data_IF_419451910075
#
_entry.id   IF_419451910075
#
_cell.length_a   1.000
_cell.length_b   1.000
_cell.length_c   1.000
_cell.angle_alpha   90.00
_cell.angle_beta   90.00
_cell.angle_gamma   90.00
#
_symmetry.space_group_name_H-M   'P 1'
#
loop_
_entity.id
_entity.type
_entity.pdbx_description
1 polymer ?
#
# COMPACT_ATOMS: atom_id res chain seq x y z
N UNK A 1 11.06 -12.71 -8.67
CA UNK A 1 11.41 -12.92 -10.25
C UNK A 1 11.65 -11.36 -10.60
N UNK A 2 12.62 -11.30 -11.58
CA UNK A 2 13.16 -10.21 -11.83
C UNK A 2 12.05 -9.58 -13.00
N UNK A 3 11.46 -8.16 -13.19
CA UNK A 3 10.48 -7.72 -13.80
C UNK A 3 11.11 -6.68 -15.26
N UNK A 4 12.07 -6.15 -14.57
CA UNK A 4 12.82 -5.42 -15.83
C UNK A 4 14.30 -4.95 -15.03
N UNK A 5 15.53 -4.73 -15.49
CA UNK A 5 16.46 -5.10 -15.26
C UNK A 5 17.47 -4.64 -13.82
N UNK A 6 17.22 -5.01 -12.97
CA UNK A 6 17.92 -5.11 -11.66
C UNK A 6 16.12 -4.55 -10.96
N UNK A 7 14.95 -4.61 -11.45
CA UNK A 7 13.95 -4.86 -10.52
C UNK A 7 13.30 -6.12 -10.50
N UNK A 8 13.01 -6.13 -9.51
CA UNK A 8 12.34 -7.78 -8.90
C UNK A 8 11.28 -7.52 -8.10
N UNK A 9 10.39 -8.58 -8.25
CA UNK A 9 9.31 -8.65 -7.26
C UNK A 9 9.63 -9.75 -6.62
N UNK A 10 9.03 -9.44 -5.45
CA UNK A 10 9.20 -10.92 -4.00
C UNK A 10 7.41 -10.81 -3.63
N UNK A 11 7.24 -12.31 -3.59
CA UNK A 11 6.06 -12.28 -3.15
C UNK A 11 6.05 -12.84 -1.80
N UNK A 12 4.90 -12.53 -0.68
CA UNK A 12 4.84 -13.28 0.11
C UNK A 12 3.48 -13.88 0.18
N UNK A 13 3.07 -14.69 0.71
CA UNK A 13 1.78 -15.92 1.24
C UNK A 13 1.14 -14.25 2.51
N UNK A 14 0.07 -13.96 2.38
CA UNK A 14 -0.79 -13.51 3.10
C UNK A 14 -2.12 -13.91 3.50
N UNK A 15 -2.60 -15.42 3.78
CA UNK A 15 -3.45 -15.86 4.23
C UNK A 15 -3.82 -16.35 2.86
N UNK A 16 -4.98 -16.14 2.59
CA UNK A 16 -5.67 -16.35 1.11
C UNK A 16 -5.24 -15.78 -0.27
N UNK A 17 -4.32 -14.74 0.20
CA UNK A 17 -3.86 -13.52 -0.52
C UNK A 17 -2.00 -13.87 -0.85
N UNK A 18 -1.67 -12.76 -1.29
CA UNK A 18 -0.09 -12.40 -1.21
C UNK A 18 -0.04 -10.50 -1.58
N UNK A 19 1.28 -10.45 -0.45
CA UNK A 19 1.63 -9.20 -1.20
C UNK A 19 3.28 -9.32 -1.49
N UNK A 20 3.21 -8.44 -2.15
CA UNK A 20 4.63 -7.91 -2.90
C UNK A 20 5.59 -7.07 -2.36
N UNK A 21 7.13 -7.06 -2.45
CA UNK A 21 7.61 -5.90 -2.12
C UNK A 21 8.79 -6.26 -3.56
N UNK A 22 9.05 -4.87 -3.65
CA UNK A 22 10.18 -4.55 -4.51
C UNK A 22 11.63 -4.59 -4.35
N UNK A 23 12.96 -5.18 -5.41
CA UNK A 23 13.88 -5.13 -4.70
C UNK A 23 14.19 -4.16 -5.66
N UNK A 24 15.22 -3.14 -5.77
CA UNK A 24 15.73 -2.29 -6.90
C UNK A 24 17.27 -2.36 -6.81
N UNK A 25 18.00 -3.23 -7.48
CA UNK A 25 19.40 -3.98 -7.37
C UNK A 25 20.24 -3.13 -7.97
N UNK A 26 20.88 -1.45 -7.64
CA UNK A 26 21.65 -1.18 -8.58
C UNK A 26 23.30 -1.44 -8.12
N UNK A 27 24.19 -1.10 -9.08
CA UNK A 27 25.28 -1.43 -8.76
C UNK A 27 26.14 -1.02 -7.60
N UNK A 28 25.39 0.33 -7.48
CA UNK A 28 26.31 1.09 -6.13
C UNK A 28 25.41 0.65 -4.74
N UNK A 29 23.78 1.04 -4.93
CA UNK A 29 22.94 0.42 -3.65
C UNK A 29 21.62 -0.17 -4.08
N UNK A 30 21.70 -0.82 -3.17
CA UNK A 30 20.26 -1.15 -2.75
C UNK A 30 19.08 -1.36 -2.76
N UNK A 31 18.24 -0.81 -2.90
CA UNK A 31 17.00 -0.45 -2.38
C UNK A 31 15.66 -1.36 -2.24
N UNK A 32 15.12 -1.93 -1.65
CA UNK A 32 14.00 -2.45 -0.68
C UNK A 32 12.74 -1.62 -0.67
N UNK A 33 11.36 -1.95 -1.34
CA UNK A 33 10.11 -1.01 -0.90
C UNK A 33 9.25 -2.46 0.06
N UNK A 34 9.36 -1.58 1.36
CA UNK A 34 8.45 -2.64 1.98
C UNK A 34 8.71 -3.98 2.26
N UNK A 35 8.64 -4.18 3.68
CA UNK A 35 9.08 -5.00 4.43
C UNK A 35 8.14 -6.38 4.94
N UNK A 36 7.16 -6.26 4.51
CA UNK A 36 6.17 -7.21 4.81
C UNK A 36 5.61 -6.96 6.20
N UNK A 37 4.25 -8.29 6.57
CA UNK A 37 4.55 -8.66 7.32
C UNK A 37 5.89 -8.81 8.74
N UNK A 38 5.76 -9.14 9.99
CA UNK A 38 6.67 -9.25 11.13
C UNK A 38 7.88 -9.89 10.51
N UNK A 39 7.55 -11.56 10.24
CA UNK A 39 8.56 -12.22 9.61
C UNK A 39 8.73 -12.41 8.66
N UNK A 40 8.02 -11.79 7.34
CA UNK A 40 8.64 -11.90 6.43
C UNK A 40 10.12 -11.26 5.91
N UNK A 41 10.64 -10.04 6.53
CA UNK A 41 12.56 -10.17 6.19
C UNK A 41 12.76 -11.67 6.13
N UNK A 42 12.63 -12.63 7.13
CA UNK A 42 13.54 -13.49 7.14
C UNK A 42 12.86 -14.78 6.59
N UNK A 43 12.02 -14.97 6.23
CA UNK A 43 11.12 -16.00 5.49
C UNK A 43 10.51 -15.92 4.24
N UNK A 44 10.96 -14.59 3.83
CA UNK A 44 10.56 -14.41 2.32
C UNK A 44 11.35 -13.56 1.91
N UNK A 45 12.07 -12.15 1.90
CA UNK A 45 13.18 -11.38 1.63
C UNK A 45 14.59 -12.14 1.57
N UNK A 46 14.86 -12.48 2.85
CA UNK A 46 16.13 -13.15 3.06
C UNK A 46 16.30 -14.31 1.99
N UNK A 47 15.41 -15.06 1.76
CA UNK A 47 16.11 -15.87 1.01
C UNK A 47 15.73 -15.79 -0.65
N UNK A 48 15.15 -14.74 -0.77
CA UNK A 48 15.27 -14.03 -2.39
C UNK A 48 16.45 -13.70 -2.52
N UNK A 49 17.26 -12.88 -1.94
CA UNK A 49 18.35 -12.23 -1.43
C UNK A 49 19.34 -13.34 -1.60
N UNK A 50 19.13 -14.33 -1.31
CA UNK A 50 20.55 -15.20 -1.56
C UNK A 50 20.45 -15.80 -2.91
N UNK A 51 19.32 -15.99 -3.26
CA UNK A 51 18.92 -16.86 -5.02
C UNK A 51 20.25 -15.12 -5.85
N UNK A 52 20.31 -13.96 -5.60
CA UNK A 52 21.20 -13.25 -5.72
C UNK A 52 22.51 -13.02 -5.84
N UNK A 53 22.70 -13.63 -4.78
CA UNK A 53 24.33 -13.56 -3.75
C UNK A 53 24.50 -12.43 -2.99
N UNK A 54 23.18 -11.87 -2.23
CA UNK A 54 23.05 -11.01 -1.50
C UNK A 54 22.24 -11.23 -0.01
N UNK A 55 22.40 -10.93 1.08
CA UNK A 55 22.01 -10.77 2.23
C UNK A 55 20.77 -9.31 3.00
N UNK A 56 20.13 -9.54 3.90
CA UNK A 56 19.59 -8.38 4.11
C UNK A 56 20.48 -6.53 4.43
N UNK A 57 21.74 -7.55 5.29
CA UNK A 57 23.04 -6.85 5.54
C UNK A 57 23.15 -5.54 3.89
N UNK A 58 23.24 -6.31 2.84
CA UNK A 58 23.49 -5.52 1.36
C UNK A 58 22.29 -4.61 1.34
N UNK A 59 21.17 -4.12 2.35
CA UNK A 59 20.60 -3.18 1.73
C UNK A 59 20.93 -1.87 2.38
N UNK A 60 21.02 -0.74 1.50
CA UNK A 60 21.13 0.43 1.50
C UNK A 60 20.41 1.42 2.08
N UNK A 61 18.73 0.81 1.45
CA UNK A 61 17.77 1.74 1.47
C UNK A 61 16.42 0.87 2.07
N UNK A 62 15.70 0.92 2.79
CA UNK A 62 14.39 0.52 2.84
C UNK A 62 13.38 1.32 2.79
N UNK A 63 12.48 1.63 1.47
CA UNK A 63 11.64 2.59 1.43
C UNK A 63 9.95 1.28 2.14
N UNK A 64 9.08 2.56 2.97
CA UNK A 64 8.15 1.81 3.40
C UNK A 64 7.35 2.58 2.75
N UNK A 65 6.44 2.03 1.79
CA UNK A 65 5.42 2.77 0.89
C UNK A 65 4.14 3.57 1.29
N UNK A 66 3.47 2.72 2.70
CA UNK A 66 2.58 3.71 3.55
C UNK A 66 2.53 2.72 5.17
N UNK A 67 1.45 3.58 5.62
CA UNK A 67 1.23 2.85 7.17
C UNK A 67 0.27 1.68 7.23
N UNK A 68 0.94 0.19 6.50
CA UNK A 68 -0.28 -0.61 6.53
C UNK A 68 0.81 -1.94 7.14
N UNK A 69 -0.05 -2.61 8.05
CA UNK A 69 0.69 -3.72 8.42
C UNK A 69 1.30 -4.61 8.16
N UNK A 70 0.68 -5.05 6.47
CA UNK A 70 2.05 -6.18 5.17
C UNK A 70 3.09 -5.55 4.51
N UNK A 71 2.56 -4.11 5.05
CA UNK A 71 4.29 -3.17 4.04
C UNK A 71 4.69 -2.54 5.47
N UNK A 72 4.58 -2.45 6.14
CA UNK A 72 5.63 -2.07 7.37
C UNK A 72 5.55 -3.03 8.86
N UNK A 73 4.88 -3.67 8.87
CA UNK A 73 5.17 -4.88 9.69
C UNK A 73 6.95 -5.94 9.97
N UNK A 74 7.36 -5.85 9.05
CA UNK A 74 8.94 -6.67 9.15
C UNK A 74 9.92 -5.55 9.54
N UNK A 75 9.26 -3.87 10.06
CA UNK A 75 10.26 -3.07 10.21
C UNK A 75 11.71 -3.31 11.27
N UNK A 76 10.71 -3.81 11.89
CA UNK A 76 11.85 -3.95 13.26
C UNK A 76 12.87 -5.08 13.22
N UNK A 77 12.66 -6.30 12.75
CA UNK A 77 13.28 -7.33 12.22
C UNK A 77 14.32 -7.11 10.96
N UNK A 78 13.89 -6.57 10.64
CA UNK A 78 14.74 -6.24 9.24
C UNK A 78 16.12 -4.82 9.81
N UNK A 79 15.45 -3.67 10.41
CA UNK A 79 16.22 -2.61 11.35
C UNK A 79 17.27 -3.66 12.03
N UNK A 80 17.24 -4.99 13.04
CA UNK A 80 18.07 -5.82 13.63
C UNK A 80 19.02 -6.45 12.40
N UNK A 81 18.23 -6.92 11.16
CA UNK A 81 19.11 -7.88 10.50
C UNK A 81 19.82 -6.91 9.42
N UNK A 82 19.69 -5.58 9.08
CA UNK A 82 20.27 -4.74 8.71
C UNK A 82 20.08 -3.29 9.01
N UNK A 83 21.56 -3.16 10.29
CA UNK A 83 21.74 -1.92 10.76
C UNK A 83 22.03 -0.34 10.36
N UNK A 84 22.53 -0.80 9.18
CA UNK A 84 22.91 0.50 8.59
C UNK A 84 22.02 0.61 7.34
N UNK A 85 21.16 -0.17 7.21
CA UNK A 85 20.12 0.36 5.52
C UNK A 85 19.35 1.01 6.22
N UNK A 86 19.07 2.88 5.55
CA UNK A 86 18.25 3.57 6.06
C UNK A 86 16.41 3.12 5.69
N UNK A 87 15.82 3.55 7.16
CA UNK A 87 14.49 3.75 6.77
C UNK A 87 13.88 4.78 6.13
N UNK A 88 13.18 4.83 5.23
CA UNK A 88 12.42 6.06 4.80
C UNK A 88 10.86 5.45 4.33
N UNK A 89 10.37 6.81 4.24
CA UNK A 89 8.31 6.64 4.99
C UNK A 89 8.53 8.10 4.12
N UNK A 90 7.16 8.36 3.38
CA UNK A 90 6.04 9.30 3.47
C UNK A 90 6.20 9.94 4.68
N UNK A 91 6.65 11.40 4.98
CA UNK A 91 6.63 12.02 5.93
C UNK A 91 4.96 12.11 6.84
N UNK A 92 4.02 12.11 6.25
CA UNK A 92 3.05 12.53 6.68
C UNK A 92 2.41 10.76 7.24
N UNK A 93 2.61 9.65 6.84
CA UNK A 93 2.60 7.96 7.73
C UNK A 93 3.96 7.89 8.99
N UNK A 94 4.62 9.29 8.82
CA UNK A 94 5.60 8.32 9.56
C UNK A 94 5.74 8.46 11.16
N UNK A 95 4.89 9.15 11.59
CA UNK A 95 4.47 8.70 12.99
C UNK A 95 3.72 7.59 13.03
N UNK A 96 2.77 7.06 12.24
CA UNK A 96 2.39 5.67 12.47
C UNK A 96 3.32 4.69 12.05
N UNK A 97 4.26 4.52 11.21
CA UNK A 97 5.49 3.55 10.55
C UNK A 97 5.76 3.50 12.38
N UNK A 98 6.32 4.67 12.87
CA UNK A 98 7.43 4.95 13.73
C UNK A 98 6.63 3.73 15.24
N UNK A 99 5.23 3.68 15.12
CA UNK A 99 4.77 3.75 16.28
C UNK A 99 3.35 2.26 15.91
N UNK A 100 3.48 1.50 16.39
CA UNK A 100 2.59 0.23 15.97
C UNK A 100 1.15 0.53 17.29
N UNK A 101 1.53 1.44 18.30
CA UNK A 101 0.17 1.49 19.06
C UNK A 101 -0.61 2.89 18.49
N UNK A 102 0.47 3.89 17.89
CA UNK A 102 -0.06 4.40 17.22
C UNK A 102 -0.92 4.19 15.99
N UNK A 103 -0.36 3.42 15.45
CA UNK A 103 -0.66 2.93 14.09
C UNK A 103 -2.23 1.96 14.19
N UNK A 104 -1.99 1.12 15.21
CA UNK A 104 -3.38 0.51 15.91
C UNK A 104 -4.61 1.50 16.13
N UNK A 105 -4.06 2.53 16.78
CA UNK A 105 -5.29 3.20 17.32
C UNK A 105 -5.81 4.19 16.32
N UNK A 106 -5.33 4.82 15.44
CA UNK A 106 -5.50 5.52 14.64
C UNK A 106 -6.02 5.26 13.30
N UNK A 107 -5.11 4.37 12.74
CA UNK A 107 -4.96 3.41 11.19
C UNK A 107 -6.15 2.62 11.33
N UNK A 108 -6.10 1.68 12.35
CA UNK A 108 -7.13 0.06 12.20
C UNK A 108 -8.39 0.34 13.30
N UNK A 109 -8.08 1.35 14.38
CA UNK A 109 -9.40 1.46 15.09
C UNK A 109 -10.37 2.33 15.86
N UNK A 110 -9.97 2.96 15.05
CA UNK A 110 -10.69 4.92 14.88
C UNK A 110 -12.30 4.42 14.42
N UNK A 111 -12.61 3.23 14.00
CA UNK A 111 -13.68 2.83 13.16
C UNK A 111 -14.80 2.26 14.45
N UNK A 112 -14.33 2.21 15.54
CA UNK A 112 -15.10 1.60 16.58
C UNK A 112 -16.14 2.60 17.19
N UNK A 113 -15.53 3.86 17.29
CA UNK A 113 -16.94 4.79 17.86
C UNK A 113 -17.91 5.15 17.09
N UNK A 114 -17.44 4.75 15.59
CA UNK A 114 -19.00 4.47 14.68
C UNK A 114 -19.76 3.24 14.42
N UNK A 115 -19.67 2.35 15.45
CA UNK A 115 -20.06 1.10 15.63
C UNK A 115 -19.78 0.10 14.56
N UNK A 116 -18.04 0.03 13.70
CA UNK A 116 -17.69 -0.44 13.06
C UNK A 116 -16.29 -0.93 13.95
N UNK A 117 -15.94 -1.48 12.59
CA UNK A 117 -14.20 -1.89 12.82
C UNK A 117 -13.51 -3.19 12.97
N UNK A 118 -12.49 -3.48 13.29
CA UNK A 118 -11.48 -4.75 13.14
C UNK A 118 -12.62 -6.14 14.08
N UNK A 119 -12.43 -7.13 13.58
CA UNK A 119 -13.21 -8.35 14.92
C UNK A 119 -11.90 -8.33 16.21
N UNK A 120 -12.13 -9.06 16.80
CA UNK A 120 -10.81 -9.48 18.07
C UNK A 120 -10.04 -10.23 17.28
N UNK A 121 -10.28 -11.11 16.69
CA UNK A 121 -9.21 -11.95 15.96
C UNK A 121 -8.53 -11.41 14.78
N UNK A 122 -9.04 -10.09 14.13
CA UNK A 122 -8.28 -9.00 13.33
C UNK A 122 -7.12 -8.04 14.03
N UNK A 123 -7.87 -8.02 15.67
CA UNK A 123 -6.89 -6.48 16.12
C UNK A 123 -5.57 -7.62 17.05
N UNK A 124 -5.97 -9.13 17.11
CA UNK A 124 -5.36 -9.67 17.57
C UNK A 124 -3.43 -9.98 16.63
N UNK A 125 -4.42 -10.44 15.12
CA UNK A 125 -3.47 -10.38 14.07
C UNK A 125 -2.75 -9.26 13.64
N UNK A 126 -3.31 -7.84 13.76
CA UNK A 126 -2.56 -6.83 13.62
C UNK A 126 -1.69 -6.29 14.62
N UNK A 127 -2.31 -6.63 15.99
CA UNK A 127 -0.86 -6.17 16.60
C UNK A 127 0.18 -7.31 16.77
N UNK A 128 -0.28 -8.62 16.61
CA UNK A 128 1.01 -9.64 16.27
C UNK A 128 1.94 -9.40 15.02
N UNK A 129 1.38 -8.70 13.99
CA UNK A 129 2.23 -9.19 12.77
C UNK A 129 3.01 -7.44 12.57
N UNK A 130 2.00 -6.48 13.58
CA UNK A 130 3.34 -5.22 13.53
C UNK A 130 4.58 -5.03 13.63
N UNK A 131 4.88 -6.02 14.02
CA UNK A 131 6.18 -6.97 14.95
C UNK A 131 7.01 -5.98 15.74
N UNK A 132 6.60 -4.65 15.90
CA UNK A 132 7.36 -3.64 17.02
C UNK A 132 7.78 -2.46 16.27
N UNK A 133 7.83 -1.41 17.18
CA UNK A 133 8.52 0.10 16.53
C UNK A 133 9.68 -0.06 16.26
N UNK A 134 9.67 0.98 14.84
CA UNK A 134 11.04 1.07 14.46
C UNK A 134 11.31 2.18 13.96
N UNK A 135 12.29 3.27 14.50
CA UNK A 135 12.44 4.52 13.84
C UNK A 135 12.75 4.54 12.62
N UNK A 136 12.02 5.81 11.95
CA UNK A 136 12.44 6.26 10.43
C UNK A 136 13.65 6.87 10.41
N UNK A 137 14.74 7.12 9.47
CA UNK A 137 15.75 8.03 9.39
C UNK A 137 15.28 8.57 8.29
N UNK A 138 14.48 8.60 7.60
CA UNK A 138 14.23 10.07 6.49
C UNK A 138 12.84 9.89 5.72
N UNK A 139 12.12 11.17 5.93
CA UNK A 139 10.71 11.40 5.78
C UNK A 139 10.90 12.23 4.28
N UNK A 140 10.16 11.26 3.19
CA UNK A 140 10.12 11.48 1.94
C UNK A 140 8.31 12.65 1.74
N UNK A 141 8.84 13.53 1.10
CA UNK A 141 7.38 14.34 0.23
C UNK A 141 7.24 14.40 -1.10
N UNK A 142 7.76 13.48 -1.48
CA UNK A 142 7.76 13.26 -3.10
C UNK A 142 8.28 14.05 -3.85
N UNK A 143 9.01 13.92 -5.12
CA UNK A 143 10.34 14.43 -6.25
C UNK A 143 11.36 14.16 -5.85
N UNK A 144 11.52 13.24 -4.74
CA UNK A 144 13.20 13.30 -4.64
C UNK A 144 13.59 12.33 -5.21
N UNK A 145 15.17 12.13 -5.63
CA UNK A 145 15.69 11.26 -6.44
C UNK A 145 16.31 10.30 -5.81
N UNK A 146 16.26 9.18 -6.04
CA UNK A 146 17.66 8.12 -5.59
C UNK A 146 17.86 7.24 -5.80
N UNK A 147 19.89 7.76 -5.95
CA UNK A 147 20.23 7.10 -6.90
C UNK A 147 20.57 5.25 -6.75
N UNK A 148 20.52 5.01 -7.69
CA UNK A 148 20.79 3.42 -7.43
C UNK A 148 22.54 3.13 -8.33
N UNK A 149 22.76 3.52 -9.32
CA UNK A 149 24.26 3.57 -9.72
C UNK A 149 24.18 4.93 -10.35
N UNK A 150 25.61 5.06 -11.31
CA UNK A 150 26.03 6.63 -12.00
C UNK A 150 25.05 6.35 -13.01
N UNK A 151 24.24 5.83 -13.34
CA UNK A 151 23.02 6.29 -14.19
C UNK A 151 21.98 5.25 -14.04
N UNK A 152 21.53 4.88 -12.74
CA UNK A 152 20.31 4.79 -12.40
C UNK A 152 19.90 5.29 -11.48
N UNK A 153 18.62 6.35 -11.54
CA UNK A 153 18.12 7.09 -10.61
C UNK A 153 16.36 6.74 -10.96
N UNK A 154 15.85 6.69 -9.87
CA UNK A 154 14.86 6.32 -9.52
C UNK A 154 13.65 7.55 -9.16
N UNK A 155 12.90 8.12 -8.88
CA UNK A 155 11.92 9.17 -8.68
C UNK A 155 10.90 8.56 -7.83
N UNK A 156 10.88 9.28 -6.40
CA UNK A 156 9.92 9.21 -5.53
C UNK A 156 8.57 10.13 -5.61
N UNK A 157 7.35 9.33 -5.90
CA UNK A 157 6.32 10.01 -6.26
C UNK A 157 5.74 10.06 -4.81
N UNK A 158 5.25 11.26 -4.44
CA UNK A 158 3.66 11.54 -3.68
C UNK A 158 2.59 10.63 -4.44
N UNK A 159 2.26 9.67 -3.59
CA UNK A 159 1.08 9.10 -4.36
C UNK A 159 -0.26 9.45 -3.00
N UNK A 160 -0.45 10.29 -2.21
CA UNK A 160 -1.68 10.49 -0.83
C UNK A 160 -2.75 10.14 -1.37
N UNK A 161 -4.21 9.74 -0.08
CA UNK A 161 -4.83 9.27 -0.87
C UNK A 161 -5.27 8.06 -0.21
N UNK A 162 -4.56 6.73 -0.54
CA UNK A 162 -4.81 5.64 0.48
C UNK A 162 -4.72 5.84 1.66
N UNK A 163 -3.33 6.17 2.23
CA UNK A 163 -3.22 6.87 3.71
C UNK A 163 -2.41 8.34 3.14
N UNK A 164 -2.14 9.49 3.88
CA UNK A 164 -1.85 10.75 4.02
C UNK A 164 -0.73 10.76 3.25
N UNK A 165 0.44 9.40 3.51
CA UNK A 165 1.88 9.55 3.28
C UNK A 165 2.27 8.88 1.74
N UNK A 166 1.06 7.79 1.61
CA UNK A 166 1.95 7.15 0.45
C UNK A 166 2.82 7.85 -0.50
N UNK A 167 3.62 6.88 -0.40
CA UNK A 167 5.04 7.14 -1.95
C UNK A 167 5.05 5.67 -2.50
N UNK A 168 5.66 5.92 -3.69
CA UNK A 168 5.56 5.04 -4.86
C UNK A 168 7.02 5.50 -5.46
N UNK A 169 7.27 4.98 -6.47
CA UNK A 169 8.70 4.76 -7.39
C UNK A 169 8.55 4.83 -8.50
N UNK A 170 8.83 5.78 -9.20
CA UNK A 170 9.15 5.60 -11.13
C UNK A 170 10.49 5.68 -11.32
N UNK A 171 10.52 4.62 -11.83
CA UNK A 171 11.90 4.34 -12.65
C UNK A 171 11.33 4.50 -14.32
N UNK A 172 11.93 6.13 -14.69
CA UNK A 172 12.42 6.14 -16.16
C UNK A 172 13.22 5.77 -17.33
N UNK A 173 13.90 4.55 -16.57
CA UNK A 173 14.55 4.26 -17.55
C UNK A 173 13.59 2.93 -18.13
N UNK A 174 13.29 2.01 -17.32
CA UNK A 174 12.20 1.07 -17.71
C UNK A 174 10.92 1.32 -18.23
N UNK A 175 10.51 3.02 -17.94
CA UNK A 175 9.52 2.89 -17.15
C UNK A 175 8.08 2.30 -16.71
N UNK A 176 8.60 1.88 -15.17
CA UNK A 176 7.91 0.87 -14.47
C UNK A 176 7.43 1.70 -13.33
N UNK A 177 6.25 1.57 -13.03
CA UNK A 177 5.59 2.86 -11.36
C UNK A 177 5.73 1.43 -10.58
N UNK A 178 5.84 1.69 -9.54
CA UNK A 178 6.49 0.66 -8.63
C UNK A 178 5.00 1.57 -7.20
N UNK A 179 3.85 1.28 -7.64
CA UNK A 179 2.88 2.12 -6.77
C UNK A 179 2.19 1.30 -5.41
N UNK A 180 2.36 0.19 -4.78
CA UNK A 180 1.74 -0.66 -4.12
C UNK A 180 0.14 -0.70 -4.04
N UNK A 181 0.02 0.36 -3.11
CA UNK A 181 -1.89 0.46 -2.71
C UNK A 181 -2.39 1.56 -2.99
N UNK A 182 -1.18 2.42 -3.85
CA UNK A 182 -1.64 3.95 -4.40
C UNK A 182 -3.26 3.52 -5.42
N UNK A 183 -3.61 2.35 -5.73
CA UNK A 183 -4.59 2.44 -6.62
C UNK A 183 -4.57 0.91 -6.27
N UNK A 184 -6.58 0.23 -5.80
CA UNK A 184 -6.65 -0.89 -5.56
C UNK A 184 -7.76 -1.38 -6.40
N UNK A 185 -7.74 -1.08 -7.67
CA UNK A 185 -9.33 -1.11 -8.26
C UNK A 185 -10.30 -1.31 -8.06
N UNK A 186 -10.99 -2.71 -8.17
CA UNK A 186 -12.74 -2.51 -6.97
C UNK A 186 -12.26 -3.31 -5.80
N UNK A 187 -11.18 -3.56 -5.75
CA UNK A 187 -11.14 -4.39 -4.19
C UNK A 187 -10.01 -5.71 -4.57
N UNK A 188 -9.56 -5.72 -2.98
CA UNK A 188 -8.19 -6.61 -3.13
C UNK A 188 -8.94 -8.23 -3.64
N UNK A 189 -8.29 -9.40 -4.20
CA UNK A 189 -8.84 -10.41 -4.50
C UNK A 189 -8.04 -11.39 -3.93
N UNK A 190 -8.91 -12.99 -3.35
CA UNK A 190 -7.97 -13.77 -3.44
C UNK A 190 -7.05 -14.18 -4.46
N UNK A 191 -6.28 -15.76 -4.11
CA UNK A 191 -5.84 -16.51 -5.44
C UNK A 191 -6.76 -17.01 -6.45
N UNK A 192 -8.13 -17.37 -5.72
CA UNK A 192 -8.65 -17.56 -6.70
C UNK A 192 -9.64 -16.45 -7.95
N UNK A 193 -9.70 -15.05 -7.41
CA UNK A 193 -10.04 -14.13 -8.15
C UNK A 193 -11.81 -13.11 -7.59
N UNK A 194 -11.93 -13.77 -6.21
CA UNK A 194 -12.90 -13.34 -5.31
C UNK A 194 -12.19 -11.81 -4.89
N UNK A 195 -13.45 -10.89 -4.76
CA UNK A 195 -13.19 -9.75 -3.97
C UNK A 195 -13.11 -10.12 -2.66
N UNK A 196 -12.03 -10.15 -1.67
CA UNK A 196 -12.05 -10.00 -0.46
C UNK A 196 -12.50 -8.79 0.26
N UNK A 197 -11.40 -7.34 0.06
CA UNK A 197 -11.17 -6.38 0.18
C UNK A 197 -11.61 -5.20 -0.33
N UNK A 198 -12.32 -3.86 0.16
CA UNK A 198 -12.80 -2.81 -0.39
C UNK A 198 -11.05 -2.11 -0.09
N UNK A 199 -11.14 -1.47 -1.95
CA UNK A 199 -10.31 -0.52 -1.50
C UNK A 199 -10.82 1.08 -0.69
N UNK A 200 -9.45 0.62 0.51
CA UNK A 200 -9.42 1.70 1.82
C UNK A 200 -9.14 3.53 0.89
N UNK A 201 -9.61 4.39 1.36
CA UNK A 201 -8.88 5.71 1.21
C UNK A 201 -9.23 6.81 2.03
N UNK A 202 -8.06 7.73 2.61
CA UNK A 202 -8.58 8.43 3.64
C UNK A 202 -8.78 9.75 3.22
N UNK A 203 -8.72 9.90 2.05
CA UNK A 203 -9.01 10.97 1.06
C UNK A 203 -9.47 11.03 -0.65
N UNK A 204 -10.75 10.87 -0.75
CA UNK A 204 -11.49 10.46 -2.28
C UNK A 204 -10.63 11.67 -3.22
N UNK A 205 -10.40 12.80 -2.68
CA UNK A 205 -9.99 13.54 -3.99
C UNK A 205 -8.21 13.28 -3.91
N UNK A 206 -7.82 13.47 -2.73
CA UNK A 206 -6.14 12.64 -3.11
C UNK A 206 -6.36 11.28 -3.92
N UNK A 207 -6.94 10.40 -3.58
CA UNK A 207 -7.09 9.36 -4.66
C UNK A 207 -6.90 9.15 -5.49
N UNK A 208 -8.36 9.94 -5.70
CA UNK A 208 -8.77 10.43 -7.62
C UNK A 208 -7.40 10.87 -8.16
N UNK A 209 -6.67 12.27 -7.74
CA UNK A 209 -5.65 12.91 -8.26
C UNK A 209 -4.89 11.76 -8.10
N UNK A 210 -4.16 10.69 -6.95
CA UNK A 210 -2.77 9.99 -7.38
C UNK A 210 -3.45 9.06 -8.82
N UNK A 211 -4.62 8.55 -8.84
CA UNK A 211 -5.06 7.28 -10.04
C UNK A 211 -4.68 8.18 -11.20
N UNK A 212 -5.24 9.22 -11.35
CA UNK A 212 -5.24 10.39 -12.61
C UNK A 212 -3.46 10.75 -13.25
N UNK A 213 -2.55 11.20 -12.02
CA UNK A 213 -1.51 11.21 -12.34
C UNK A 213 -0.70 9.91 -12.64
N UNK A 214 -0.90 8.90 -12.12
CA UNK A 214 -0.33 7.38 -12.62
C UNK A 214 -0.62 7.45 -13.89
N UNK A 215 -1.74 7.64 -14.32
CA UNK A 215 -2.69 7.23 -15.84
C UNK A 215 -1.78 8.41 -16.75
N UNK A 216 -1.07 9.39 -16.35
CA UNK A 216 -0.49 10.53 -17.18
C UNK A 216 0.72 9.40 -17.00
N UNK A 217 1.37 9.05 -16.40
CA UNK A 217 2.76 8.72 -16.33
C UNK A 217 3.06 7.98 -17.54
N UNK A 218 1.44 7.24 -18.15
CA UNK A 218 1.80 5.99 -19.04
C UNK A 218 2.72 4.85 -18.48
N UNK A 219 2.87 4.11 -17.55
CA UNK A 219 3.75 2.92 -16.99
C UNK A 219 3.53 2.64 -18.34
N UNK A 220 5.37 2.00 -18.79
CA UNK A 220 4.99 0.66 -19.29
C UNK A 220 5.05 -1.16 -18.53
N UNK A 221 5.42 -0.13 -17.24
CA UNK A 221 4.91 -1.50 -16.38
C UNK A 221 4.05 -0.79 -15.13
N UNK A 222 3.37 -1.41 -14.53
CA UNK A 222 2.62 -1.23 -13.32
C UNK A 222 2.84 -2.19 -11.79
N UNK A 223 3.59 -2.07 -10.93
CA UNK A 223 4.09 -2.96 -9.98
C UNK A 223 3.17 -2.29 -8.39
N UNK A 224 2.15 -3.17 -8.13
CA UNK A 224 1.37 -3.10 -7.02
C UNK A 224 1.74 -4.27 -6.32
N UNK A 225 0.91 -4.27 -4.64
CA UNK A 225 1.43 -5.25 -3.43
C UNK A 225 0.63 -6.84 -3.98
N UNK A 226 -0.65 -6.26 -4.56
CA UNK A 226 -2.23 -7.32 -4.34
C UNK A 226 -2.46 -8.22 -5.96
N UNK A 227 -1.48 -7.38 -6.86
CA UNK A 227 -2.01 -7.68 -8.34
C UNK A 227 -0.88 -8.56 -8.93
N UNK A 228 -1.08 -9.44 -10.26
CA UNK A 228 0.00 -9.77 -11.08
C UNK A 228 0.43 -8.04 -11.58
N UNK A 229 2.18 -8.35 -12.30
CA UNK A 229 2.54 -7.53 -13.01
C UNK A 229 1.97 -7.23 -14.02
N UNK A 230 1.10 -5.71 -13.98
CA UNK A 230 0.62 -5.15 -15.59
C UNK A 230 1.59 -4.33 -16.23
N UNK A 231 1.37 -5.14 -17.53
CA UNK A 231 1.87 -4.08 -18.44
C UNK A 231 1.37 -2.90 -19.18
N UNK A 232 1.46 -2.02 -20.19
CA UNK A 232 0.45 -0.56 -20.41
C UNK A 232 -0.67 -0.38 -20.91
N UNK A 233 -1.78 -1.88 -21.40
CA UNK A 233 -3.21 -2.14 -21.64
C UNK A 233 -3.35 -2.66 -20.14
N UNK A 234 -2.93 -3.33 -19.90
CA UNK A 234 -3.38 -3.68 -18.47
C UNK A 234 -3.58 -3.02 -17.27
N UNK A 235 -2.15 -2.36 -17.24
CA UNK A 235 -1.90 -1.06 -16.40
C UNK A 235 -3.03 0.37 -16.20
N UNK A 236 -3.08 0.51 -17.78
CA UNK A 236 -4.34 1.17 -18.24
C UNK A 236 -6.10 1.82 -17.84
N UNK A 237 -5.88 -0.51 -17.78
CA UNK A 237 -7.60 -1.00 -16.99
C UNK A 237 -7.46 -0.86 -16.06
N UNK A 238 -6.89 -1.43 -15.34
CA UNK A 238 -6.71 -1.14 -13.50
C UNK A 238 -6.62 0.05 -13.27
N UNK A 239 -6.53 0.94 -13.55
CA UNK A 239 -6.11 2.40 -13.28
C UNK A 239 -7.91 2.85 -13.71
N UNK A 240 -8.14 2.88 -14.53
CA UNK A 240 -9.61 2.90 -15.02
C UNK A 240 -10.74 2.29 -14.39
N UNK A 241 -10.35 1.03 -13.59
CA UNK A 241 -11.17 0.26 -12.89
C UNK A 241 -11.00 1.37 -11.76
N UNK A 242 -9.76 1.43 -10.87
CA UNK A 242 -9.64 2.00 -9.72
C UNK A 242 -10.19 3.24 -9.77
N UNK A 243 -10.33 4.35 -10.82
CA UNK A 243 -11.24 5.24 -10.81
C UNK A 243 -12.64 5.26 -10.89
N UNK A 244 -13.01 4.19 -11.38
CA UNK A 244 -14.80 3.91 -11.94
C UNK A 244 -14.94 3.58 -10.33
N UNK A 245 -14.48 3.05 -9.50
CA UNK A 245 -14.49 2.35 -8.49
C UNK A 245 -15.09 3.34 -7.57
N UNK A 246 -14.09 4.20 -7.04
CA UNK A 246 -14.13 5.66 -6.19
C UNK A 246 -15.69 6.69 -6.90
N UNK A 247 -15.59 6.57 -8.11
CA UNK A 247 -17.35 7.01 -8.75
C UNK A 247 -18.13 6.42 -8.19
N UNK A 248 -18.39 5.13 -8.06
CA UNK A 248 -19.06 4.37 -8.02
C UNK A 248 -19.67 4.26 -5.90
N UNK A 249 -18.33 4.19 -5.46
CA UNK A 249 -18.53 4.85 -4.02
C UNK A 249 -19.19 6.16 -3.75
N UNK A 250 -18.73 7.00 -4.26
CA UNK A 250 -19.65 8.67 -4.32
C UNK A 250 -20.73 8.53 -4.75
N UNK A 251 -20.98 7.94 -5.65
CA UNK A 251 -22.20 7.75 -6.37
C UNK A 251 -23.46 6.97 -5.42
N UNK A 252 -22.80 5.59 -4.52
CA UNK A 252 -23.62 5.55 -3.75
C UNK A 252 -23.82 6.34 -2.42
N UNK A 253 -22.66 6.65 -1.73
CA UNK A 253 -22.79 7.42 -0.73
C UNK A 253 -23.92 8.57 -0.63
N UNK A 254 -23.99 9.27 -1.91
CA UNK A 254 -24.92 10.52 -2.35
C UNK A 254 -26.15 10.06 -2.37
N UNK A 255 -26.22 9.07 -2.94
CA UNK A 255 -27.82 8.57 -3.26
C UNK A 255 -28.26 8.02 -1.59
N UNK A 256 -27.41 7.40 -1.05
CA UNK A 256 -27.62 6.68 0.57
C UNK A 256 -27.98 8.07 1.24
N UNK A 257 -27.35 9.19 1.45
CA UNK A 257 -27.78 10.24 2.14
C UNK A 257 -28.68 11.07 1.86
N UNK A 258 -28.95 11.29 0.83
CA UNK A 258 -30.32 11.60 -0.41
C UNK A 258 -31.54 10.98 0.49
N UNK A 259 -31.61 10.08 0.80
CA UNK A 259 -32.45 8.55 1.30
C UNK A 259 -32.50 8.53 3.00
N UNK A 260 -31.60 9.34 3.40
CA UNK A 260 -31.67 9.59 4.91
C UNK A 260 -30.91 8.99 5.50
N UNK A 261 -29.79 8.17 4.71
CA UNK A 261 -28.93 7.26 5.67
C UNK A 261 -27.54 8.50 6.09
N UNK A 262 -27.34 8.67 7.12
CA UNK A 262 -26.14 9.66 7.68
C UNK A 262 -25.58 8.68 8.98
N UNK A 263 -25.68 7.81 9.24
CA UNK A 263 -24.90 7.23 10.38
C UNK A 263 -23.88 6.47 9.44
N UNK A 264 -22.51 6.29 9.85
CA UNK A 264 -21.54 6.16 9.05
C UNK A 264 -21.23 4.40 8.55
N UNK A 265 -21.74 3.50 10.04
CA UNK A 265 -22.21 2.41 9.57
C UNK A 265 -23.03 1.49 8.82
N UNK A 266 -24.18 1.89 9.03
CA UNK A 266 -25.23 1.89 7.66
C UNK A 266 -25.05 2.26 6.89
N UNK A 267 -24.68 3.72 6.66
CA UNK A 267 -24.32 4.50 4.88
C UNK A 267 -23.24 3.24 4.34
N UNK A 268 -21.89 2.60 4.95
CA UNK A 268 -21.17 2.03 4.56
C UNK A 268 -21.82 0.63 4.23
N UNK A 269 -22.55 -0.28 4.57
CA UNK A 269 -23.26 -1.27 4.26
C UNK A 269 -23.91 -1.09 3.17
N UNK A 270 -25.03 -0.14 3.35
CA UNK A 270 -25.91 0.36 2.08
C UNK A 270 -24.80 0.64 1.04
N UNK A 271 -23.62 0.97 0.93
CA UNK A 271 -22.61 1.45 -0.29
C UNK A 271 -22.13 0.15 -0.70
N UNK A 272 -21.60 -1.01 0.37
CA UNK A 272 -21.26 -2.51 0.27
C UNK A 272 -21.87 -3.19 -0.69
N UNK A 273 -23.17 -2.72 -0.36
CA UNK A 273 -24.46 -3.90 -1.08
C UNK A 273 -24.47 -3.21 -2.21
N UNK A 274 -23.96 -1.95 -2.83
CA UNK A 274 -23.94 -0.93 -4.27
C UNK A 274 -22.93 -1.23 -4.77
N UNK A 275 -21.68 -1.35 -4.19
CA UNK A 275 -20.05 -1.69 -5.29
C UNK A 275 -19.76 -2.59 -4.81
N UNK A 276 -19.66 -3.87 -3.76
CA UNK A 276 -19.39 -4.86 -3.13
C UNK A 276 -20.04 -6.09 -3.91
N UNK A 277 -20.85 -7.00 -2.94
CA UNK A 277 -20.14 -7.42 -1.33
C UNK A 277 -18.95 -7.61 -1.19
N UNK A 278 -17.74 -7.36 0.13
CA UNK A 278 -16.66 -7.66 0.00
C UNK A 278 -16.69 -8.74 1.44
N UNK A 279 -15.63 -9.38 1.43
CA UNK A 279 -15.97 -10.58 2.53
C UNK A 279 -15.27 -10.75 3.65
N UNK A 280 -14.27 -9.53 3.48
CA UNK A 280 -13.38 -9.54 4.80
C UNK A 280 -12.81 -8.22 4.85
N UNK A 281 -12.96 -7.53 6.52
CA UNK A 281 -12.32 -6.13 5.95
C UNK A 281 -13.27 -5.14 5.54
N UNK A 282 -14.79 -5.28 6.13
CA UNK A 282 -15.87 -4.89 5.47
C UNK A 282 -15.67 -3.28 5.53
N UNK A 283 -15.43 -3.18 6.90
CA UNK A 283 -15.50 -1.68 8.30
C UNK A 283 -14.26 -0.67 7.36
N UNK A 284 -13.35 -1.36 6.81
CA UNK A 284 -12.35 -0.42 5.80
C UNK A 284 -13.24 0.58 4.86
N UNK A 285 -13.68 0.11 4.25
CA UNK A 285 -14.66 0.52 3.32
C UNK A 285 -15.44 2.25 3.67
N UNK A 286 -15.68 1.86 5.59
CA UNK A 286 -16.31 3.38 6.01
C UNK A 286 -15.18 4.74 6.17
N UNK A 287 -13.76 4.23 5.67
CA UNK A 287 -12.83 5.76 5.37
C UNK A 287 -13.06 5.71 4.20
N UNK A 288 -13.27 5.24 2.93
CA UNK A 288 -13.97 5.70 1.60
C UNK A 288 -15.07 6.57 1.89
N UNK A 289 -16.04 6.06 2.35
CA UNK A 289 -17.37 6.51 2.62
C UNK A 289 -17.24 7.96 3.34
N UNK A 290 -16.86 7.71 4.56
CA UNK A 290 -16.41 9.26 5.26
C UNK A 290 -15.91 10.11 4.65
N UNK A 291 -14.84 9.67 3.60
CA UNK A 291 -13.81 10.83 2.61
C UNK A 291 -14.90 11.29 1.55
N UNK A 292 -15.93 10.88 1.31
CA UNK A 292 -17.02 11.32 0.55
C UNK A 292 -17.90 12.55 1.12
N UNK A 293 -18.09 12.26 2.34
CA UNK A 293 -18.86 12.97 3.27
C UNK A 293 -18.01 14.03 3.15
N UNK A 294 -16.95 14.31 3.58
CA UNK A 294 -16.35 15.52 4.11
C UNK A 294 -15.86 16.63 2.64
N UNK A 295 -16.70 16.37 1.39
CA UNK A 295 -17.15 17.53 0.49
C UNK A 295 -18.14 18.15 0.54
N UNK A 296 -19.19 17.92 1.80
CA UNK A 296 -20.40 19.04 1.78
C UNK A 296 -19.94 19.94 3.23
#
# INVERSE_FOLDING_TARGET
>A
MEIAPGIHRIEGDLGERYVCQYLLAGEERTLLVDTGLRDMPEQVIAPYLATLGRSLADLDDVLISHADVDHCGGNRALRAAAPDARLLCGEADRAWIESNDLMLAENYLWYEPYGCGPSPDDVDFLARELGGDAPVDVGLTGGETLRLSSDWRVEVLALPGHTPGHVGLWDPRSRAAVIIDAALADGVCDRAGNRLIPPRYYSAAGYEATIRRLGALDPAVLLTAHYDVMEREAARAFLDRSLAFVHAVRDATDANVQAGTTALWPLTQAVDAAVGPFSAFTHELAASVRSHLARV
#
